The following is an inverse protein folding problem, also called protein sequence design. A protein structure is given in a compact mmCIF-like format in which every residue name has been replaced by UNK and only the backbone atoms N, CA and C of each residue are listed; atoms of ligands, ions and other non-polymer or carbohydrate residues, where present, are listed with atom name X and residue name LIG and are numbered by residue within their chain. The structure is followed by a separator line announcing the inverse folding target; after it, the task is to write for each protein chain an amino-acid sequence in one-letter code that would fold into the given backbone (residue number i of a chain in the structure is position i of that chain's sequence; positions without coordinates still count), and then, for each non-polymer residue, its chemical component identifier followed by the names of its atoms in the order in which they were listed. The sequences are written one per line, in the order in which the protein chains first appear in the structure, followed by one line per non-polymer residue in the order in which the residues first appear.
data_IF_897797292157
#
_entry.id   IF_897797292157
#
_cell.length_a   1.000
_cell.length_b   1.000
_cell.length_c   1.000
_cell.angle_alpha   90.00
_cell.angle_beta   90.00
_cell.angle_gamma   90.00
#
_symmetry.space_group_name_H-M   'P 1'
#
loop_
_entity.id
_entity.type
_entity.pdbx_description
1 polymer ?
#
# COMPACT_ATOMS: atom_id res chain seq x y z
N UNK A 1 8.63 9.27 -7.18
CA UNK A 1 9.05 10.14 -7.48
C UNK A 1 10.02 11.26 -7.07
N UNK A 2 8.99 11.88 -5.86
CA UNK A 2 9.89 13.42 -5.31
C UNK A 2 10.89 12.52 -3.77
N UNK A 3 10.86 11.82 -3.37
CA UNK A 3 11.77 11.51 -2.54
C UNK A 3 12.88 11.27 -3.16
N UNK A 4 13.13 10.55 -4.33
CA UNK A 4 14.27 10.36 -5.52
C UNK A 4 14.69 11.44 -5.59
N UNK A 5 14.23 12.25 -6.06
CA UNK A 5 14.64 14.19 -6.47
C UNK A 5 15.15 14.76 -5.14
N UNK A 6 14.41 14.50 -3.67
CA UNK A 6 15.05 14.60 -2.66
C UNK A 6 16.55 13.76 -2.34
N UNK A 7 16.96 13.11 -2.51
CA UNK A 7 17.79 12.33 -2.12
C UNK A 7 19.12 12.58 -3.57
N UNK A 8 19.16 13.16 -4.62
CA UNK A 8 19.50 13.20 -5.69
C UNK A 8 20.10 15.07 -5.61
N UNK A 9 18.68 15.57 -5.07
CA UNK A 9 19.68 16.79 -4.89
C UNK A 9 20.64 17.24 -3.15
N UNK A 10 20.42 16.24 -2.76
CA UNK A 10 21.08 15.96 -0.97
C UNK A 10 22.38 15.81 -1.42
N UNK A 11 22.50 14.60 -2.66
CA UNK A 11 24.01 14.94 -3.37
C UNK A 11 24.52 15.86 -3.85
N UNK A 12 23.93 16.65 -4.35
CA UNK A 12 24.66 17.85 -5.18
C UNK A 12 25.00 19.33 -3.80
N UNK A 13 24.18 19.39 -3.20
CA UNK A 13 25.03 20.52 -2.23
C UNK A 13 26.32 20.11 -1.93
N UNK A 14 27.03 21.59 -2.02
CA UNK A 14 28.34 21.51 -1.26
C UNK A 14 29.49 21.25 -2.01
N UNK A 15 28.90 21.50 -3.53
CA UNK A 15 30.05 21.21 -4.70
C UNK A 15 30.78 22.08 -5.30
N UNK A 16 31.14 23.06 -4.44
CA UNK A 16 31.72 23.92 -5.46
C UNK A 16 31.99 25.31 -4.18
N UNK A 17 33.74 25.58 -4.18
CA UNK A 17 34.15 26.66 -2.98
C UNK A 17 33.32 26.19 -1.55
N UNK A 18 32.56 25.37 -1.28
CA UNK A 18 32.80 25.18 0.35
C UNK A 18 33.73 24.98 1.03
N UNK A 19 34.28 24.09 0.78
CA UNK A 19 35.91 23.89 2.09
C UNK A 19 36.83 25.66 1.99
N UNK A 20 36.63 25.98 0.66
CA UNK A 20 37.16 27.58 0.79
C UNK A 20 37.01 28.62 1.62
N UNK A 21 35.17 28.59 1.80
CA UNK A 21 34.21 29.98 2.65
C UNK A 21 34.09 28.99 3.56
N UNK A 22 34.38 27.41 3.99
CA UNK A 22 33.60 26.80 5.02
C UNK A 22 31.90 27.32 5.36
N UNK A 23 31.31 27.22 4.15
CA UNK A 23 30.18 26.97 3.55
C UNK A 23 29.33 25.35 4.20
N UNK A 24 29.07 25.47 4.78
CA UNK A 24 27.92 24.02 4.86
C UNK A 24 26.97 24.10 4.23
N UNK A 25 26.96 22.67 3.68
CA UNK A 25 25.22 22.46 2.63
C UNK A 25 24.42 22.09 3.95
N UNK A 26 23.39 22.75 2.99
CA UNK A 26 22.29 22.75 3.83
C UNK A 26 21.09 22.61 2.34
N UNK A 27 20.15 21.80 2.61
CA UNK A 27 18.70 21.62 1.23
C UNK A 27 17.98 22.40 2.69
N UNK A 28 17.02 23.10 1.71
CA UNK A 28 15.40 23.56 2.54
C UNK A 28 14.74 23.03 1.63
N UNK A 29 13.25 22.22 2.15
CA UNK A 29 12.43 21.80 1.21
C UNK A 29 11.41 22.71 2.20
N UNK A 30 10.22 22.85 1.23
CA UNK A 30 9.07 23.85 1.66
C UNK A 30 8.18 22.79 0.52
N UNK A 31 6.36 23.05 1.47
CA UNK A 31 5.76 22.17 1.34
C UNK A 31 4.44 22.68 2.23
N UNK A 32 3.23 22.45 1.64
CA UNK A 32 1.93 22.14 2.77
C UNK A 32 2.12 21.41 3.23
N UNK A 33 1.29 20.72 4.58
CA UNK A 33 1.22 19.52 4.89
C UNK A 33 0.63 18.44 4.09
N UNK A 34 1.59 17.05 3.98
CA UNK A 34 1.26 16.62 3.15
C UNK A 34 1.70 14.90 3.26
N UNK A 35 0.56 13.75 3.33
CA UNK A 35 0.62 12.47 3.28
C UNK A 35 1.86 11.52 3.14
N UNK A 36 2.83 12.13 2.83
CA UNK A 36 3.97 12.02 2.00
C UNK A 36 5.40 11.13 2.28
N UNK A 37 6.50 10.99 1.57
CA UNK A 37 7.66 11.03 2.31
C UNK A 37 8.65 12.16 3.50
N UNK A 38 8.03 13.32 3.37
CA UNK A 38 7.86 14.56 4.28
C UNK A 38 7.22 14.03 5.35
N UNK A 39 6.19 13.49 5.43
CA UNK A 39 5.24 13.04 6.56
C UNK A 39 6.43 12.15 7.20
N UNK A 40 6.80 11.28 6.75
CA UNK A 40 7.80 10.00 7.59
C UNK A 40 9.19 10.18 7.83
N UNK A 41 9.77 10.97 6.92
CA UNK A 41 10.76 11.62 7.42
C UNK A 41 11.24 12.46 7.96
N UNK A 42 10.09 13.44 8.29
CA UNK A 42 10.87 14.68 9.44
C UNK A 42 9.18 14.66 9.67
N UNK A 43 8.09 15.26 9.85
CA UNK A 43 7.08 15.85 10.78
C UNK A 43 6.85 14.76 11.63
N UNK A 44 6.73 13.54 11.75
CA UNK A 44 5.99 12.45 12.44
C UNK A 44 7.30 12.19 13.62
N UNK A 45 8.79 12.22 12.54
CA UNK A 45 10.00 11.94 13.63
C UNK A 45 9.96 13.15 14.68
N UNK A 46 9.86 14.63 14.23
CA UNK A 46 9.51 15.77 14.77
C UNK A 46 8.40 15.90 15.93
N UNK A 47 7.25 15.44 15.81
CA UNK A 47 6.11 15.17 16.04
C UNK A 47 6.56 13.85 17.57
N UNK A 48 7.11 12.97 17.55
CA UNK A 48 7.82 12.17 18.38
C UNK A 48 8.70 12.15 19.30
N UNK A 49 9.41 13.52 18.96
CA UNK A 49 10.81 13.75 19.42
C UNK A 49 11.97 12.62 19.19
N UNK A 50 11.98 12.04 18.56
CA UNK A 50 12.93 11.18 17.59
C UNK A 50 13.18 11.60 15.90
N UNK A 51 13.14 13.07 15.75
CA UNK A 51 13.66 13.61 14.56
C UNK A 51 15.54 13.39 14.20
N UNK A 52 15.75 12.50 13.22
CA UNK A 52 17.71 12.48 13.56
C UNK A 52 18.16 13.73 13.30
N UNK A 53 19.53 13.64 14.05
CA UNK A 53 20.36 14.97 13.56
C UNK A 53 20.86 15.71 12.38
N UNK A 54 20.87 16.92 12.08
CA UNK A 54 20.70 17.48 11.28
C UNK A 54 19.91 17.67 10.18
N UNK A 55 18.88 17.28 10.67
CA UNK A 55 17.40 17.64 9.97
C UNK A 55 16.51 18.64 11.31
N UNK A 56 15.75 19.92 10.59
CA UNK A 56 15.00 20.57 11.28
C UNK A 56 13.72 20.44 10.59
N UNK A 57 12.42 20.19 11.14
CA UNK A 57 11.25 20.76 11.07
C UNK A 57 10.85 22.29 11.43
N UNK A 58 10.07 23.03 10.48
CA UNK A 58 10.02 24.30 10.99
C UNK A 58 7.96 24.60 10.26
N UNK A 59 7.31 24.51 11.45
CA UNK A 59 6.08 24.68 10.77
C UNK A 59 5.69 26.45 10.88
N UNK A 60 5.59 26.72 9.51
CA UNK A 60 4.72 27.98 9.03
C UNK A 60 3.58 27.97 8.79
N UNK A 61 2.69 28.91 9.60
CA UNK A 61 1.61 29.78 8.98
C UNK A 61 1.32 31.04 8.17
N UNK A 62 0.12 31.37 7.05
CA UNK A 62 -0.02 32.47 6.74
C UNK A 62 -0.06 33.48 7.66
N UNK A 63 -0.26 33.26 9.08
CA UNK A 63 -0.15 34.47 9.85
C UNK A 63 1.09 35.05 10.26
N UNK A 64 2.55 34.22 10.46
CA UNK A 64 3.30 34.18 10.18
C UNK A 64 4.66 34.69 9.35
N UNK A 65 3.95 35.35 8.14
CA UNK A 65 4.08 36.50 6.88
C UNK A 65 3.80 37.55 7.41
N UNK A 66 4.66 38.35 7.38
CA UNK A 66 4.39 39.92 8.26
C UNK A 66 4.30 40.69 6.66
N UNK A 67 4.33 40.33 5.51
CA UNK A 67 4.36 40.77 4.37
C UNK A 67 3.15 40.02 3.23
N UNK A 68 2.37 39.43 3.71
CA UNK A 68 1.32 39.26 3.62
C UNK A 68 0.50 39.61 2.70
N UNK A 69 0.10 39.62 1.45
CA UNK A 69 -1.23 40.37 0.63
C UNK A 69 -2.58 40.14 1.35
N UNK A 70 -3.30 41.11 1.34
CA UNK A 70 -4.60 41.47 2.15
C UNK A 70 -5.47 40.52 0.82
N UNK A 71 -6.66 39.71 1.50
CA UNK A 71 -7.40 39.09 0.69
C UNK A 71 -6.61 37.60 0.65
N UNK A 72 -5.30 37.26 0.91
CA UNK A 72 -5.22 35.76 1.33
C UNK A 72 -5.76 34.68 2.78
N UNK A 73 -5.60 35.87 3.68
CA UNK A 73 -6.23 34.76 5.00
C UNK A 73 -7.85 35.04 4.89
N UNK A 74 -8.37 35.41 4.59
CA UNK A 74 -9.85 35.85 3.63
C UNK A 74 -10.85 34.27 3.03
N UNK A 75 -9.44 34.26 1.71
CA UNK A 75 -9.74 32.79 1.28
C UNK A 75 -9.82 32.18 1.54
N UNK A 76 -8.87 31.99 2.80
CA UNK A 76 -7.90 30.43 3.37
C UNK A 76 -9.13 30.46 4.44
N UNK A 77 -9.71 31.00 5.09
CA UNK A 77 -10.42 30.89 6.32
C UNK A 77 -12.14 30.83 5.60
N UNK A 78 -12.43 30.65 4.17
CA UNK A 78 -13.30 29.92 3.41
C UNK A 78 -13.44 28.25 3.45
N UNK A 79 -12.15 28.53 3.34
CA UNK A 79 -12.13 27.03 2.99
C UNK A 79 -12.86 25.86 4.52
N UNK A 80 -13.05 24.85 3.59
CA UNK A 80 -13.92 23.68 5.11
C UNK A 80 -13.00 22.26 5.02
N UNK A 81 -13.36 21.31 6.14
CA UNK A 81 -13.27 20.23 6.04
C UNK A 81 -11.35 20.21 6.11
N UNK A 82 -11.20 19.20 5.07
CA UNK A 82 -9.65 18.51 5.25
C UNK A 82 -8.43 19.85 4.59
N UNK A 83 -9.60 20.56 3.30
CA UNK A 83 -8.54 22.03 2.89
C UNK A 83 -8.27 22.77 3.70
N UNK A 84 -9.47 23.28 4.58
CA UNK A 84 -9.05 23.92 5.78
C UNK A 84 -8.12 23.48 7.03
N UNK A 85 -7.92 22.29 6.98
CA UNK A 85 -7.09 21.60 7.91
C UNK A 85 -5.96 21.74 7.43
N UNK A 86 -5.79 21.41 6.17
CA UNK A 86 -4.60 21.35 5.29
C UNK A 86 -3.70 22.64 5.43
N UNK A 87 -4.26 23.53 4.32
CA UNK A 87 -4.04 24.82 3.78
C UNK A 87 -3.79 25.75 5.17
N UNK A 88 -4.82 25.88 5.77
CA UNK A 88 -4.91 27.03 6.76
C UNK A 88 -4.58 27.00 8.08
N UNK A 89 -4.49 25.58 8.56
CA UNK A 89 -4.26 24.99 9.78
C UNK A 89 -3.23 24.47 10.13
N UNK A 90 -2.38 24.24 9.19
CA UNK A 90 -1.27 23.45 8.78
C UNK A 90 -1.14 22.17 9.67
N UNK A 91 -2.59 21.37 9.66
CA UNK A 91 -2.12 20.37 10.03
C UNK A 91 -2.21 19.27 9.08
N UNK A 92 -0.70 18.00 9.67
CA UNK A 92 -0.43 17.45 8.82
C UNK A 92 -1.00 15.85 9.31
N UNK A 93 -2.26 15.82 10.13
CA UNK A 93 -3.06 14.51 10.58
C UNK A 93 -4.44 14.72 9.93
N UNK A 94 -4.71 15.26 9.45
CA UNK A 94 -5.97 16.21 9.14
C UNK A 94 -7.13 14.75 8.37
N UNK A 95 -7.56 14.44 8.62
CA UNK A 95 -8.64 13.44 8.62
C UNK A 95 -9.59 13.53 6.92
N UNK A 96 -8.75 13.19 6.23
CA UNK A 96 -8.72 13.94 4.79
C UNK A 96 -9.75 13.03 4.07
N UNK A 97 -10.49 12.02 4.55
CA UNK A 97 -11.66 11.52 3.45
C UNK A 97 -12.36 10.47 4.33
N UNK A 98 -13.76 10.72 4.43
CA UNK A 98 -14.29 9.52 5.62
C UNK A 98 -14.87 8.61 4.93
N UNK A 99 -14.27 8.40 3.33
CA UNK A 99 -13.94 7.01 2.31
C UNK A 99 -13.20 5.84 2.98
N UNK A 100 -11.81 6.67 3.53
CA UNK A 100 -10.65 6.26 3.41
C UNK A 100 -10.97 4.50 4.86
N UNK A 101 -10.28 3.63 4.48
CA UNK A 101 -10.86 2.40 4.96
C UNK A 101 -9.65 1.99 6.14
N UNK A 102 -8.34 2.27 5.71
CA UNK A 102 -7.00 2.45 6.72
C UNK A 102 -6.68 4.02 7.30
N UNK A 103 -6.20 3.85 8.16
CA UNK A 103 -5.69 4.91 9.21
C UNK A 103 -4.42 4.94 8.90
N UNK A 104 -3.87 6.40 8.36
CA UNK A 104 -2.52 6.90 8.03
C UNK A 104 -1.44 6.19 8.89
N UNK A 105 -1.92 6.10 10.29
CA UNK A 105 -1.30 5.95 11.23
C UNK A 105 -0.86 4.64 10.65
N UNK A 106 -1.73 3.46 10.36
CA UNK A 106 -1.57 1.79 10.52
C UNK A 106 -0.86 1.21 9.28
N UNK A 107 -0.99 2.44 8.14
CA UNK A 107 -0.31 2.56 6.76
C UNK A 107 1.17 2.58 7.08
N UNK A 108 1.60 3.49 8.02
CA UNK A 108 3.71 3.87 8.30
C UNK A 108 3.33 2.65 9.11
N UNK A 109 2.96 2.14 9.98
CA UNK A 109 3.43 0.70 10.89
C UNK A 109 2.98 -0.28 10.50
N UNK A 110 2.79 -0.24 9.44
CA UNK A 110 3.05 -1.23 8.04
C UNK A 110 4.16 -2.02 8.09
N UNK A 111 5.40 -0.92 8.08
CA UNK A 111 6.72 -1.26 7.62
C UNK A 111 7.34 -1.29 8.67
N UNK A 112 6.77 -1.28 9.69
CA UNK A 112 7.48 -1.09 11.72
C UNK A 112 6.97 -2.40 12.12
N UNK A 113 5.84 -3.03 11.95
CA UNK A 113 5.15 -4.15 12.87
C UNK A 113 5.95 -5.40 12.78
N UNK A 114 7.39 -5.16 13.47
CA UNK A 114 8.71 -6.12 13.83
C UNK A 114 8.16 -6.81 14.96
N UNK A 115 7.06 -6.83 15.66
CA UNK A 115 6.62 -7.95 16.19
C UNK A 115 6.18 -9.39 16.08
N UNK A 116 5.80 -9.20 14.56
CA UNK A 116 5.24 -9.69 13.82
C UNK A 116 6.27 -11.20 13.35
N UNK A 117 6.14 -12.57 13.19
CA UNK A 117 7.20 -13.10 13.30
C UNK A 117 6.69 -14.13 11.86
N UNK A 118 7.37 -14.43 10.75
CA UNK A 118 7.18 -14.75 9.77
C UNK A 118 6.91 -16.17 9.72
N UNK A 119 5.54 -16.82 9.41
CA UNK A 119 5.07 -18.10 9.70
C UNK A 119 5.47 -19.35 8.42
N UNK A 120 6.81 -19.81 8.61
CA UNK A 120 7.14 -20.79 7.35
C UNK A 120 5.79 -22.04 7.09
N UNK A 121 5.44 -21.44 8.00
CA UNK A 121 4.19 -22.82 7.68
C UNK A 121 2.86 -22.51 6.32
N UNK A 122 2.43 -21.20 6.37
CA UNK A 122 1.71 -20.56 5.67
C UNK A 122 2.71 -19.70 4.25
N UNK A 123 3.39 -20.26 3.67
CA UNK A 123 4.25 -19.83 2.69
C UNK A 123 3.02 -19.48 1.23
N UNK A 124 2.88 -18.32 1.18
CA UNK A 124 2.35 -18.01 0.08
C UNK A 124 2.77 -17.01 -1.38
N UNK A 125 2.98 -17.45 -2.55
CA UNK A 125 3.14 -16.17 -3.88
C UNK A 125 2.01 -15.67 -4.39
N UNK A 126 1.79 -14.36 -4.51
CA UNK A 126 0.55 -13.97 -4.88
C UNK A 126 1.12 -12.76 -6.47
N UNK A 127 0.63 -12.76 -7.20
CA UNK A 127 1.17 -12.14 -8.10
C UNK A 127 -0.35 -11.18 -9.16
N UNK A 128 -0.36 -10.36 -9.53
CA UNK A 128 -0.96 -9.48 -10.46
C UNK A 128 0.06 -9.35 -11.84
N UNK A 129 -1.03 -9.82 -12.40
CA UNK A 129 -0.06 -9.53 -13.71
C UNK A 129 -0.78 -8.94 -14.76
N UNK A 130 0.35 -7.41 -15.14
CA UNK A 130 -0.47 -6.61 -15.82
C UNK A 130 -0.87 -7.47 -17.35
N UNK A 131 -2.66 -6.97 -17.58
CA UNK A 131 -3.24 -6.90 -19.47
C UNK A 131 -2.61 -5.36 -19.93
N UNK A 132 -2.90 -5.51 -20.75
CA UNK A 132 -2.95 -3.96 -21.42
C UNK A 132 -3.34 -2.71 -21.19
N UNK A 133 -2.37 -1.91 -20.48
CA UNK A 133 -2.93 -1.14 -19.71
C UNK A 133 -2.10 -0.58 -18.37
N UNK A 134 -1.70 -2.05 -17.89
CA UNK A 134 -0.24 -1.99 -16.97
C UNK A 134 0.76 -2.22 -17.58
N UNK A 135 1.74 -1.40 -16.75
CA UNK A 135 3.17 -1.43 -17.48
C UNK A 135 4.01 -2.59 -16.81
N UNK A 136 3.44 -3.17 -15.52
CA UNK A 136 4.23 -3.79 -14.30
C UNK A 136 3.70 -5.05 -14.09
N UNK A 137 4.52 -6.14 -14.07
CA UNK A 137 4.21 -7.63 -13.27
C UNK A 137 4.71 -7.32 -12.01
N UNK A 138 3.86 -7.67 -10.92
CA UNK A 138 4.31 -7.62 -9.26
C UNK A 138 3.71 -8.86 -8.77
N UNK A 139 4.65 -9.43 -7.71
CA UNK A 139 5.04 -10.34 -6.83
C UNK A 139 5.47 -10.03 -5.40
N UNK A 140 3.85 -10.76 -4.68
CA UNK A 140 4.47 -10.63 -3.28
C UNK A 140 4.49 -12.15 -2.95
N UNK A 141 5.65 -11.72 -2.16
CA UNK A 141 6.06 -13.43 -0.99
C UNK A 141 5.51 -13.22 0.29
N UNK A 142 4.06 -13.88 0.71
CA UNK A 142 4.18 -13.96 2.22
C UNK A 142 4.40 -15.43 2.78
N UNK A 143 4.96 -15.04 4.01
CA UNK A 143 4.75 -16.27 5.37
C UNK A 143 4.13 -15.96 6.20
N UNK A 144 2.99 -16.40 6.54
CA UNK A 144 1.49 -15.84 7.01
C UNK A 144 1.25 -14.03 6.95
N UNK A 145 1.59 -13.48 7.77
CA UNK A 145 0.68 -12.12 7.93
C UNK A 145 2.14 -11.55 7.65
N UNK A 146 2.85 -11.64 7.24
CA UNK A 146 4.53 -11.39 7.14
C UNK A 146 4.90 -11.16 5.47
N UNK A 147 5.07 -10.15 4.82
CA UNK A 147 5.51 -9.71 3.06
C UNK A 147 7.17 -9.72 3.49
N UNK A 148 7.53 -11.23 3.43
CA UNK A 148 8.75 -10.80 3.30
C UNK A 148 9.60 -10.59 2.22
N UNK A 149 9.20 -10.76 0.82
CA UNK A 149 10.03 -10.48 -0.34
C UNK A 149 8.82 -9.63 -1.41
N UNK A 150 8.65 -8.68 -2.32
CA UNK A 150 8.15 -8.59 -2.83
C UNK A 150 9.94 -7.85 -4.71
N UNK A 151 8.90 -8.17 -5.43
CA UNK A 151 9.72 -8.05 -7.18
C UNK A 151 8.41 -6.88 -8.19
N UNK A 152 9.11 -6.01 -8.77
CA UNK A 152 8.78 -5.52 -9.76
C UNK A 152 8.98 -6.10 -11.07
N UNK A 153 8.61 -6.57 -12.42
CA UNK A 153 9.39 -6.31 -13.74
C UNK A 153 8.69 -5.54 -14.53
N UNK A 154 8.82 -4.84 -15.85
CA UNK A 154 8.59 -4.20 -16.96
C UNK A 154 7.18 -5.23 -17.12
N UNK A 155 6.59 -4.97 -18.30
CA UNK A 155 5.93 -5.46 -19.08
C UNK A 155 6.62 -6.74 -19.88
N UNK A 156 6.74 -8.09 -19.64
CA UNK A 156 7.51 -9.23 -19.78
C UNK A 156 6.03 -10.14 -20.59
N UNK A 157 6.95 -11.16 -21.58
CA UNK A 157 6.60 -12.23 -22.29
C UNK A 157 6.17 -12.85 -21.05
N UNK A 158 5.19 -14.06 -21.34
CA UNK A 158 4.66 -15.01 -20.89
C UNK A 158 5.68 -16.27 -19.73
N UNK A 159 6.70 -16.23 -20.77
CA UNK A 159 8.06 -17.42 -20.63
C UNK A 159 8.09 -16.52 -19.35
N UNK A 160 8.73 -15.34 -19.27
CA UNK A 160 9.92 -14.42 -18.57
C UNK A 160 8.93 -14.25 -17.48
N UNK A 161 7.62 -14.41 -17.02
CA UNK A 161 6.76 -14.60 -16.06
C UNK A 161 6.58 -15.28 -15.55
N UNK A 162 6.46 -16.43 -16.47
CA UNK A 162 6.62 -18.22 -15.25
C UNK A 162 7.66 -18.48 -14.93
N UNK A 163 8.85 -18.10 -15.66
CA UNK A 163 10.25 -18.22 -15.20
C UNK A 163 10.63 -17.65 -13.93
N UNK A 164 9.92 -16.32 -13.76
CA UNK A 164 9.74 -15.48 -12.30
C UNK A 164 9.35 -16.54 -11.41
N UNK A 165 8.10 -16.62 -11.63
CA UNK A 165 6.83 -17.09 -10.19
C UNK A 165 7.86 -18.04 -10.16
N UNK A 166 8.54 -19.56 -11.06
CA UNK A 166 9.22 -20.62 -10.60
C UNK A 166 10.41 -20.15 -10.05
N UNK A 167 11.02 -18.89 -10.28
CA UNK A 167 12.50 -18.64 -9.32
C UNK A 167 11.84 -18.40 -7.90
N UNK A 168 10.75 -17.16 -7.88
CA UNK A 168 10.36 -17.52 -6.54
C UNK A 168 10.11 -18.22 -5.64
N UNK A 169 9.03 -19.44 -6.48
CA UNK A 169 8.23 -20.56 -6.11
C UNK A 169 9.59 -21.44 -5.35
N UNK A 170 10.67 -21.92 -6.25
CA UNK A 170 11.96 -22.43 -5.84
C UNK A 170 12.58 -21.54 -4.82
N UNK A 171 13.11 -20.93 -4.38
CA UNK A 171 13.32 -19.68 -3.52
C UNK A 171 13.00 -19.90 -2.11
N UNK A 172 11.73 -19.96 -2.30
CA UNK A 172 11.13 -19.99 -1.22
C UNK A 172 10.38 -20.84 -0.64
N UNK A 173 10.20 -22.22 -1.43
CA UNK A 173 10.17 -23.46 -1.18
C UNK A 173 8.41 -23.22 -1.02
N UNK A 174 7.52 -22.76 -1.97
CA UNK A 174 6.00 -22.48 -2.19
C UNK A 174 5.43 -23.82 -3.20
N UNK A 175 4.77 -24.70 -2.29
CA UNK A 175 4.01 -25.34 -2.83
C UNK A 175 2.84 -24.84 -4.07
N UNK A 176 2.24 -24.98 -5.24
CA UNK A 176 1.40 -24.71 -5.98
C UNK A 176 0.23 -24.13 -5.72
N UNK A 177 -0.09 -24.79 -4.80
CA UNK A 177 -1.48 -24.47 -4.12
C UNK A 177 -1.20 -23.33 -3.36
N UNK A 178 0.10 -22.94 -2.85
CA UNK A 178 0.28 -21.52 -2.26
C UNK A 178 0.48 -20.44 -2.98
N UNK A 179 0.35 -20.52 -4.33
CA UNK A 179 0.24 -19.43 -5.44
C UNK A 179 -1.08 -19.06 -5.84
N UNK A 180 -1.30 -18.07 -6.15
CA UNK A 180 -2.41 -17.05 -6.64
C UNK A 180 -2.04 -16.38 -7.44
N UNK A 181 -2.56 -15.73 -8.62
CA UNK A 181 -2.87 -14.94 -9.50
C UNK A 181 -4.06 -13.92 -10.07
N UNK A 182 -4.16 -13.20 -10.13
CA UNK A 182 -4.92 -12.21 -11.11
C UNK A 182 -5.14 -12.80 -12.33
N UNK A 183 -6.86 -13.83 -12.34
CA UNK A 183 -7.25 -14.22 -13.69
C UNK A 183 -8.51 -13.62 -14.25
N UNK A 184 -8.75 -11.78 -13.86
CA UNK A 184 -9.65 -11.44 -14.23
C UNK A 184 -8.66 -11.16 -15.84
N UNK A 185 -7.24 -11.33 -15.71
CA UNK A 185 -6.33 -10.43 -16.65
C UNK A 185 -5.60 -11.49 -17.45
N UNK A 186 -4.48 -11.70 -18.12
CA UNK A 186 -4.18 -12.34 -18.86
C UNK A 186 -3.57 -13.38 -18.23
N UNK A 187 -3.90 -13.58 -17.08
CA UNK A 187 -3.08 -14.91 -15.91
C UNK A 187 -3.74 -16.42 -16.43
N UNK A 188 -4.77 -16.15 -16.80
CA UNK A 188 -5.41 -17.74 -17.41
C UNK A 188 -4.64 -18.94 -17.94
N UNK A 189 -2.99 -18.47 -18.35
CA UNK A 189 -2.30 -19.34 -18.70
C UNK A 189 -1.05 -19.62 -17.61
N UNK A 190 -1.09 -19.53 -16.04
CA UNK A 190 -0.49 -20.01 -14.98
C UNK A 190 -1.13 -20.98 -14.61
N UNK A 191 -2.71 -20.64 -14.27
CA UNK A 191 -3.04 -22.14 -13.37
C UNK A 191 -3.94 -22.75 -14.50
N UNK A 192 -4.93 -23.91 -14.10
CA UNK A 192 -6.21 -24.44 -14.52
C UNK A 192 -5.22 -25.87 -15.38
N UNK A 193 -6.23 -26.73 -15.92
CA UNK A 193 -5.77 -27.56 -16.21
C UNK A 193 -5.07 -27.70 -18.01
N UNK A 194 -3.85 -27.75 -18.21
CA UNK A 194 -2.98 -27.44 -18.90
C UNK A 194 -1.97 -25.96 -19.35
N UNK A 195 -2.76 -25.63 -17.94
CA UNK A 195 -1.64 -24.09 -17.38
C UNK A 195 -0.51 -24.63 -16.68
N UNK A 196 1.22 -23.72 -16.86
CA UNK A 196 2.04 -24.15 -16.37
C UNK A 196 2.51 -24.32 -14.84
N UNK A 197 1.47 -24.37 -14.16
CA UNK A 197 1.38 -23.77 -12.72
C UNK A 197 -0.15 -24.78 -12.42
N UNK A 198 0.14 -26.36 -12.88
CA UNK A 198 -1.68 -26.55 -12.75
C UNK A 198 -2.46 -26.49 -10.93
N UNK A 199 -1.44 -26.42 -9.72
CA UNK A 199 -2.08 -26.21 -8.83
C UNK A 199 -2.08 -24.80 -8.19
N UNK A 200 -2.11 -23.99 -8.91
CA UNK A 200 -2.04 -22.38 -8.36
C UNK A 200 -3.70 -22.08 -8.69
N UNK A 201 -3.79 -21.36 -7.48
CA UNK A 201 -5.30 -20.55 -7.57
C UNK A 201 -5.46 -19.34 -8.07
N UNK A 202 -6.71 -19.35 -9.07
CA UNK A 202 -6.98 -18.17 -9.93
C UNK A 202 -7.79 -17.26 -8.61
N UNK A 203 -7.16 -16.14 -8.57
CA UNK A 203 -7.98 -14.78 -8.34
C UNK A 203 -9.19 -14.05 -9.12
N UNK A 204 -10.00 -14.26 -8.85
CA UNK A 204 -11.27 -13.79 -9.80
C UNK A 204 -12.25 -12.51 -9.21
N UNK A 205 -11.58 -11.55 -9.15
CA UNK A 205 -12.01 -9.98 -8.07
C UNK A 205 -12.94 -9.68 -8.13
N UNK A 206 -13.55 -9.77 -9.96
CA UNK A 206 -14.99 -9.34 -9.80
C UNK A 206 -16.15 -10.42 -9.55
N UNK A 207 -15.54 -11.87 -8.96
CA UNK A 207 -15.99 -12.87 -8.81
C UNK A 207 -17.25 -13.12 -6.97
N UNK A 208 -17.84 -13.80 -7.06
CA UNK A 208 -18.74 -13.85 -5.71
C UNK A 208 -17.85 -13.42 -4.60
N UNK A 209 -18.17 -12.94 -3.45
CA UNK A 209 -17.72 -13.05 -2.09
C UNK A 209 -17.69 -14.74 -1.78
N UNK A 210 -17.02 -14.75 -0.81
CA UNK A 210 -16.57 -15.87 0.33
C UNK A 210 -17.60 -16.13 1.26
N UNK A 211 -18.51 -16.81 1.30
CA UNK A 211 -19.41 -16.81 2.88
C UNK A 211 -18.41 -18.09 3.78
N UNK A 212 -18.30 -16.95 4.91
CA UNK A 212 -17.88 -16.96 6.34
C UNK A 212 -18.51 -17.56 7.12
N UNK A 213 -18.26 -18.12 7.84
CA UNK A 213 -19.07 -19.06 8.69
C UNK A 213 -18.98 -17.94 10.21
N UNK A 214 -18.11 -17.00 10.31
CA UNK A 214 -18.51 -15.99 11.19
C UNK A 214 -19.99 -15.27 11.37
N UNK A 215 -20.80 -15.45 10.67
CA UNK A 215 -22.04 -14.72 11.34
C UNK A 215 -22.02 -13.09 10.41
N UNK A 216 -21.17 -12.55 9.98
CA UNK A 216 -21.27 -11.15 9.50
C UNK A 216 -22.41 -10.98 8.38
N UNK A 217 -23.05 -10.26 8.72
CA UNK A 217 -23.74 -9.66 7.83
C UNK A 217 -23.72 -8.50 6.72
N UNK A 218 -22.31 -8.37 6.66
CA UNK A 218 -21.44 -7.66 5.62
C UNK A 218 -21.76 -7.74 4.50
N UNK A 219 -22.59 -7.25 3.73
CA UNK A 219 -22.59 -7.72 1.97
C UNK A 219 -21.71 -6.68 1.21
N UNK A 220 -21.06 -7.92 0.56
CA UNK A 220 -19.79 -7.40 -0.40
C UNK A 220 -20.13 -7.23 -1.82
N UNK A 221 -19.82 -5.94 -2.40
CA UNK A 221 -20.11 -6.34 -4.27
C UNK A 221 -19.03 -7.41 -4.82
N UNK A 222 -18.05 -7.80 -4.64
CA UNK A 222 -17.88 -8.31 -5.49
C UNK A 222 -16.38 -9.46 -4.21
N UNK A 223 -15.85 -10.15 -4.54
CA UNK A 223 -14.73 -11.09 -4.35
C UNK A 223 -13.24 -9.78 -3.89
N UNK A 224 -13.31 -8.95 -4.50
CA UNK A 224 -12.08 -7.70 -4.45
C UNK A 224 -12.72 -6.90 -3.52
N UNK A 225 -13.92 -6.42 -3.55
CA UNK A 225 -13.86 -5.75 -2.61
C UNK A 225 -14.57 -6.27 -1.17
N UNK A 226 -14.62 -7.35 -0.58
CA UNK A 226 -14.16 -8.40 0.74
C UNK A 226 -12.71 -8.37 1.00
N UNK A 227 -11.87 -8.82 0.18
CA UNK A 227 -10.47 -8.71 0.42
C UNK A 227 -9.97 -7.23 0.56
N UNK A 228 -10.13 -6.28 0.31
CA UNK A 228 -10.17 -4.86 0.24
C UNK A 228 -10.65 -4.51 1.89
N UNK A 229 -11.72 -4.85 2.23
CA UNK A 229 -12.18 -4.42 3.88
C UNK A 229 -11.42 -5.25 4.54
N UNK A 230 -11.31 -7.13 4.66
CA UNK A 230 -10.50 -7.29 5.21
C UNK A 230 -8.56 -7.12 5.51
N UNK A 231 -8.04 -6.47 4.62
CA UNK A 231 -6.73 -6.45 4.23
C UNK A 231 -6.85 -5.03 5.21
N UNK A 232 -7.88 -3.87 5.04
CA UNK A 232 -7.98 -2.52 5.59
C UNK A 232 -7.70 -3.26 7.11
N UNK A 233 -9.05 -3.74 7.67
CA UNK A 233 -9.14 -4.16 8.91
C UNK A 233 -8.10 -4.46 9.64
N UNK A 234 -6.72 -6.12 8.52
CA UNK A 234 -5.79 -6.62 9.60
C UNK A 234 -4.70 -4.96 9.49
N UNK A 235 -4.53 -4.60 8.64
CA UNK A 235 -3.53 -3.02 8.68
C UNK A 235 -4.03 -2.24 10.00
N UNK A 236 -5.18 -1.82 9.98
CA UNK A 236 -5.44 -1.35 11.11
C UNK A 236 -5.07 -1.78 12.17
N UNK A 237 -5.15 -2.97 12.88
CA UNK A 237 -5.31 -3.88 13.81
C UNK A 237 -3.54 -4.24 13.98
N UNK A 238 -2.76 -3.64 13.29
CA UNK A 238 -1.26 -3.84 13.42
C UNK A 238 -1.33 -5.43 12.90
N UNK A 239 -2.21 -6.22 12.39
CA UNK A 239 -1.88 -7.33 11.58
C UNK A 239 -0.97 -8.06 10.87
N UNK A 240 -0.19 -7.22 10.32
CA UNK A 240 -0.13 -7.28 8.86
C UNK A 240 1.62 -6.44 8.75
N UNK A 241 3.06 -6.81 8.30
CA UNK A 241 3.94 -6.63 8.59
C UNK A 241 4.52 -7.07 6.75
N UNK A 242 4.56 -5.62 6.06
CA UNK A 242 5.67 -5.32 4.94
C UNK A 242 7.02 -5.44 5.04
N UNK A 243 7.53 -6.30 5.96
CA UNK A 243 8.97 -6.70 6.01
C UNK A 243 10.02 -6.52 5.31
N UNK A 244 9.95 -7.13 3.61
CA UNK A 244 10.17 -7.34 1.97
C UNK A 244 10.37 -5.34 1.75
N UNK A 245 9.75 -4.82 2.24
CA UNK A 245 9.69 -3.41 1.15
C UNK A 245 10.45 -3.00 2.10
N UNK A 246 11.50 -2.66 1.97
CA UNK A 246 12.71 -1.96 2.54
C UNK A 246 13.24 -0.29 1.87
N UNK A 247 13.13 -0.56 0.10
CA UNK A 247 13.47 0.66 -0.68
C UNK A 247 12.18 1.77 -0.21
N UNK A 248 12.81 3.16 -0.01
CA UNK A 248 12.02 3.96 0.30
C UNK A 248 10.96 4.55 -0.92
N UNK A 249 11.19 4.10 -1.90
CA UNK A 249 10.62 4.58 -3.07
C UNK A 249 9.42 3.66 -3.31
N UNK A 250 9.67 2.56 -2.69
CA UNK A 250 8.93 1.36 -2.51
C UNK A 250 7.80 1.69 -1.35
N UNK A 251 8.09 1.92 -0.19
CA UNK A 251 7.35 2.24 0.65
C UNK A 251 6.36 3.42 0.16
N UNK A 252 6.51 4.39 -0.21
CA UNK A 252 6.36 5.52 -0.99
C UNK A 252 5.00 5.40 -1.72
N UNK A 253 5.29 4.33 -2.71
CA UNK A 253 4.17 3.49 -4.10
C UNK A 253 3.69 2.90 -3.19
N UNK A 254 3.74 2.08 -1.96
CA UNK A 254 2.94 1.34 -1.42
C UNK A 254 1.66 1.97 -0.65
N UNK A 255 2.29 3.30 0.10
CA UNK A 255 1.62 3.95 0.66
C UNK A 255 0.39 4.92 0.08
N UNK A 256 0.77 5.19 -1.07
CA UNK A 256 0.15 5.88 -1.61
C UNK A 256 -1.23 5.49 -2.53
N UNK A 257 -0.48 3.80 -2.71
CA UNK A 257 -1.63 2.97 -2.87
C UNK A 257 -2.63 2.04 -1.84
N UNK A 258 -2.39 2.22 -1.07
CA UNK A 258 -2.84 1.94 0.40
C UNK A 258 -4.08 2.68 1.06
N UNK A 259 -3.22 4.04 0.79
CA UNK A 259 -4.29 4.98 1.09
C UNK A 259 -5.58 5.51 0.12
N UNK A 260 -5.58 4.89 -1.33
CA UNK A 260 -6.64 4.44 -2.35
C UNK A 260 -7.60 3.37 -1.63
N UNK A 261 -7.12 2.52 -1.21
CA UNK A 261 -8.58 1.50 -0.41
C UNK A 261 -9.11 2.49 0.31
N UNK A 262 -10.20 2.70 -0.39
CA UNK A 262 -11.57 3.48 0.25
C UNK A 262 -12.55 2.83 -0.19
N UNK A 263 -13.57 3.35 0.63
CA UNK A 263 -15.25 2.88 0.00
C UNK A 263 -15.50 3.58 -1.53
N UNK A 264 -16.43 3.29 -1.96
CA UNK A 264 -16.65 3.51 -3.28
C UNK A 264 -17.90 3.82 -2.35
N UNK A 265 -18.85 5.01 -3.01
CA UNK A 265 -20.76 5.48 -2.18
C UNK A 265 -21.27 5.13 -3.39
N UNK A 266 -21.36 3.93 -4.02
CA UNK A 266 -22.48 2.81 -4.72
C UNK A 266 -23.89 3.67 -5.10
N UNK A 267 -24.51 2.69 -5.31
CA UNK A 267 -25.99 3.06 -5.57
C UNK A 267 -26.74 2.87 -4.99
N UNK A 268 -26.46 2.43 -3.81
CA UNK A 268 -27.96 2.26 -3.17
C UNK A 268 -27.98 0.85 -2.52
N UNK A 269 -27.41 -0.10 -3.28
CA UNK A 269 -27.57 -1.35 -2.93
C UNK A 269 -27.42 -1.95 -1.29
N UNK A 270 -26.82 -1.19 -0.77
CA UNK A 270 -26.43 -1.67 0.82
C UNK A 270 -24.69 -2.24 0.25
N UNK A 271 -24.60 -2.93 -0.74
CA UNK A 271 -23.45 -3.38 -0.95
C UNK A 271 -22.13 -3.23 -0.22
N UNK A 272 -20.78 -3.25 0.54
CA UNK A 272 -19.83 -2.54 0.73
C UNK A 272 -19.20 -2.84 -0.83
N UNK A 273 -18.65 -1.78 -1.14
CA UNK A 273 -17.67 -1.05 -2.51
C UNK A 273 -16.45 -0.73 -1.97
N UNK A 274 -15.58 -0.57 -3.54
CA UNK A 274 -13.79 -0.36 -3.26
C UNK A 274 -13.98 0.94 -4.02
N UNK A 275 -13.40 1.70 -4.17
CA UNK A 275 -13.42 3.05 -5.11
C UNK A 275 -12.35 1.99 -5.97
N UNK A 276 -13.33 2.21 -7.49
CA UNK A 276 -12.81 1.09 -8.83
C UNK A 276 -11.35 1.72 -9.51
N UNK A 277 -10.94 0.78 -9.89
CA UNK A 277 -9.19 0.72 -10.20
C UNK A 277 -9.07 1.52 -11.09
N UNK A 278 -9.73 2.33 -12.19
CA UNK A 278 -10.18 3.40 -12.82
C UNK A 278 -9.93 5.12 -12.35
N UNK A 279 -10.43 4.62 -11.28
CA UNK A 279 -10.90 6.43 -10.37
C UNK A 279 -9.00 6.17 -9.81
N UNK A 280 -8.65 5.05 -9.23
CA UNK A 280 -7.41 4.98 -8.75
C UNK A 280 -6.34 5.46 -9.14
N UNK A 281 -6.38 4.70 -10.84
CA UNK A 281 -5.45 5.23 -11.47
C UNK A 281 -5.26 6.41 -12.29
N UNK A 282 -6.65 7.29 -12.36
CA UNK A 282 -6.47 8.84 -12.33
C UNK A 282 -5.80 9.47 -11.32
N UNK A 283 -6.43 9.07 -10.00
CA UNK A 283 -5.99 9.97 -9.19
C UNK A 283 -3.90 9.70 -8.70
N UNK A 284 -3.71 8.45 -9.39
CA UNK A 284 -2.14 8.38 -8.58
C UNK A 284 -1.15 8.17 -10.41
N UNK A 285 -2.00 8.54 -10.96
CA UNK A 285 -1.60 8.32 -12.56
C UNK A 285 -0.87 7.50 -13.10
N UNK A 286 -1.13 5.88 -12.01
CA UNK A 286 -0.22 4.95 -12.10
C UNK A 286 -1.70 3.57 -11.97
N UNK A 287 -1.52 2.05 -11.89
CA UNK A 287 -2.60 1.11 -11.21
C UNK A 287 -1.60 0.89 -10.09
N UNK A 288 -2.57 0.57 -9.02
CA UNK A 288 -2.17 -0.08 -7.73
C UNK A 288 -1.97 -0.71 -7.75
N UNK A 289 -0.88 -1.54 -8.50
CA UNK A 289 -0.56 -3.08 -8.36
C UNK A 289 -0.19 -3.64 -6.40
N UNK A 290 0.84 -2.72 -6.37
CA UNK A 290 1.08 -3.15 -5.38
C UNK A 290 0.35 -3.28 -3.94
N UNK A 291 -0.38 -2.73 -3.95
CA UNK A 291 -1.63 -2.68 -2.94
C UNK A 291 -2.54 -3.92 -3.46
N UNK A 292 -3.01 -4.16 -4.50
CA UNK A 292 -3.34 -5.19 -5.04
C UNK A 292 -2.87 -6.67 -4.74
N UNK A 293 -1.35 -6.52 -4.74
CA UNK A 293 -0.89 -7.98 -4.12
C UNK A 293 -1.34 -8.39 -2.46
N UNK A 294 -1.21 -7.18 -2.35
CA UNK A 294 -1.47 -7.22 -0.23
C UNK A 294 -3.06 -7.42 -0.48
N UNK A 295 -4.25 -7.32 -1.25
CA UNK A 295 -5.18 -7.47 -0.96
C UNK A 295 -5.62 -8.76 -1.55
N UNK A 296 -5.23 -9.30 -2.47
CA UNK A 296 -5.54 -10.56 -3.33
C UNK A 296 -4.94 -11.89 -2.14
N UNK A 297 -3.72 -11.02 -0.97
CA UNK A 297 -3.20 -12.14 -0.10
C UNK A 297 -4.69 -12.62 1.15
N UNK A 298 -4.91 -11.60 1.22
CA UNK A 298 -6.67 -11.75 1.65
C UNK A 298 -7.06 -13.12 1.66
N UNK A 299 -7.69 -13.21 0.10
CA UNK A 299 -7.76 -14.52 -0.34
C UNK A 299 -7.45 -15.88 0.56
N UNK A 300 -6.71 -16.07 0.49
CA UNK A 300 -6.26 -17.24 1.45
C UNK A 300 -6.78 -17.31 3.50
N UNK A 301 -6.96 -16.14 3.49
CA UNK A 301 -7.44 -16.02 4.89
C UNK A 301 -8.92 -16.54 5.22
N UNK A 302 -9.44 -15.78 4.27
CA UNK A 302 -11.18 -16.53 3.80
C UNK A 302 -11.27 -17.41 3.69
N UNK A 303 -10.56 -18.34 2.95
CA UNK A 303 -10.16 -19.92 2.28
C UNK A 303 -10.08 -21.19 3.69
N UNK A 304 -9.09 -20.16 4.42
CA UNK A 304 -8.54 -20.86 5.53
C UNK A 304 -9.83 -20.85 6.34
N UNK A 305 -10.30 -19.82 6.98
CA UNK A 305 -11.52 -19.29 7.68
C UNK A 305 -12.63 -20.62 7.15
N UNK A 306 -12.83 -20.39 5.94
CA UNK A 306 -14.37 -21.69 5.16
C UNK A 306 -13.77 -23.16 5.69
N UNK A 307 -12.61 -23.12 5.70
CA UNK A 307 -11.71 -24.84 6.16
C UNK A 307 -11.80 -25.43 6.87
N UNK A 308 -11.97 -24.49 8.26
CA UNK A 308 -12.02 -24.75 9.72
C UNK A 308 -13.50 -25.25 10.10
N UNK A 309 -13.67 -26.43 9.79
CA UNK A 309 -14.66 -27.32 11.16
C UNK A 309 -14.55 -29.12 10.45
N UNK A 310 -13.35 -29.10 10.89
CA UNK A 310 -13.07 -30.72 11.10
C UNK A 310 -12.46 -30.75 12.54
N UNK A 311 -13.09 -30.59 13.81
CA UNK A 311 -12.59 -31.10 14.68
C UNK A 311 -12.92 -32.77 14.52
N UNK A 312 -12.28 -33.37 14.22
CA UNK A 312 -12.58 -34.95 14.85
C UNK A 312 -12.06 -34.93 16.18
N UNK A 313 -13.59 -35.66 16.83
CA UNK A 313 -12.66 -35.46 17.97
C UNK A 313 -11.74 -36.72 17.83
N UNK A 314 -11.11 -36.38 19.18
CA UNK A 314 -9.70 -37.70 19.43
C UNK A 314 -10.98 -38.72 20.46
N UNK A 315 -10.99 -39.77 19.57
CA UNK A 315 -11.80 -40.84 20.28
C UNK A 315 -10.56 -41.43 21.29
N UNK A 316 -10.36 -41.22 22.68
CA UNK A 316 -9.83 -41.96 23.74
C UNK A 316 -9.94 -43.25 23.35
#
# INVERSE_FOLDING_TARGET
MAYKAYEVAGTRIGRHLNDEYGIRGKLLITGNPSRNWMYSTFFKPYRDGNLSEGRAFIQAFVTDNEKREGGYLERLQKLTGAARARLLLGDWEYDADPLSLIEWGAIEDLFTNDYLRPDEKRKRLVVDIALHGSDKFRAGVFYGAVMVEHTEMPKSGGEQVLKHIRALQAKHNIRASGILYDADGVGGFIGKKGGFIPGANAFHGGGTPIKTKDGSEKSYFNLKAQCGYLLADKINEGKLWAKGVTEQTDREMLREELAQVKRDKGDGDGKLRLKPKDQIRADLGRSPDFSDILLMAMWFDLMEATQRTFNRPLQM
#
